data_IF_301515672223
#
_entry.id   IF_301515672223
#
_cell.length_a   1.000
_cell.length_b   1.000
_cell.length_c   1.000
_cell.angle_alpha   90.00
_cell.angle_beta   90.00
_cell.angle_gamma   90.00
#
_symmetry.space_group_name_H-M   'P 1'
#
loop_
_entity.id
_entity.type
_entity.pdbx_description
1 polymer ?
#
# COMPACT_ATOMS: atom_id res chain seq x y z
N UNK A 1 -2.09 4.08 -5.18
CA UNK A 1 -1.66 5.11 -4.38
C UNK A 1 -0.68 4.49 -3.52
N UNK A 2 0.40 5.18 -3.15
CA UNK A 2 1.12 4.62 -2.51
C UNK A 2 1.22 5.71 -0.96
N UNK A 3 1.75 4.90 0.52
CA UNK A 3 1.44 5.62 1.72
C UNK A 3 2.56 5.28 2.29
N UNK A 4 3.45 6.07 2.50
CA UNK A 4 4.83 6.08 3.43
C UNK A 4 5.37 7.51 3.85
N UNK A 5 6.00 7.19 5.19
CA UNK A 5 6.18 8.68 5.61
C UNK A 5 8.13 8.89 5.72
N UNK A 6 8.75 8.10 4.76
CA UNK A 6 9.50 8.13 4.64
C UNK A 6 9.88 8.62 3.10
N UNK A 7 10.20 9.40 2.39
CA UNK A 7 10.04 10.47 1.65
C UNK A 7 10.76 10.08 0.53
N UNK A 8 12.08 9.06 0.78
CA UNK A 8 12.94 8.61 -0.02
C UNK A 8 12.69 7.23 -0.69
N UNK A 9 11.60 6.14 0.50
CA UNK A 9 11.31 5.19 0.14
C UNK A 9 9.99 5.44 -0.57
N UNK A 10 9.29 6.68 -0.46
CA UNK A 10 8.25 6.97 -1.39
C UNK A 10 8.50 7.39 -2.68
N UNK A 11 9.52 8.05 -2.83
CA UNK A 11 9.86 8.04 -4.24
C UNK A 11 10.53 7.17 -4.85
N UNK A 12 11.45 6.34 -4.39
CA UNK A 12 11.94 5.34 -4.65
C UNK A 12 10.46 4.25 -5.39
N UNK A 13 9.24 3.95 -4.51
CA UNK A 13 8.39 2.84 -4.44
C UNK A 13 7.57 3.98 -6.25
N UNK A 14 7.36 4.67 -5.61
CA UNK A 14 6.72 5.97 -7.26
C UNK A 14 7.28 5.63 -8.26
N UNK A 15 8.84 5.87 -8.20
CA UNK A 15 9.47 5.66 -9.65
C UNK A 15 9.47 4.23 -10.08
N UNK A 16 9.29 3.16 -9.40
CA UNK A 16 9.72 2.01 -9.26
C UNK A 16 8.37 1.54 -10.71
N UNK A 17 7.18 2.06 -9.75
CA UNK A 17 6.16 2.04 -10.54
C UNK A 17 5.52 2.88 -11.41
N UNK A 18 5.95 4.14 -11.75
CA UNK A 18 5.97 4.64 -12.72
C UNK A 18 6.20 4.17 -14.34
N UNK A 19 7.62 3.28 -13.78
CA UNK A 19 8.53 2.73 -15.33
C UNK A 19 7.81 1.70 -15.58
N UNK A 20 6.59 1.22 -14.92
CA UNK A 20 6.00 0.16 -15.52
C UNK A 20 4.34 1.06 -15.88
N UNK A 21 4.71 2.13 -16.38
CA UNK A 21 3.43 3.06 -16.73
C UNK A 21 2.29 3.23 -15.91
N UNK A 22 2.24 3.06 -14.83
CA UNK A 22 1.47 2.98 -13.68
C UNK A 22 1.41 4.65 -13.49
N UNK A 23 0.17 5.06 -12.88
CA UNK A 23 -0.26 6.45 -12.05
C UNK A 23 -0.09 6.29 -11.03
N UNK A 24 0.84 7.32 -10.27
CA UNK A 24 1.36 6.92 -8.91
C UNK A 24 0.77 8.42 -7.86
N UNK A 25 -0.32 8.24 -7.36
CA UNK A 25 -0.46 9.30 -6.30
C UNK A 25 -0.11 8.76 -4.78
N UNK A 26 0.64 10.31 -4.26
CA UNK A 26 1.50 9.84 -3.14
C UNK A 26 1.06 10.45 -1.53
N UNK A 27 1.42 9.78 -0.68
CA UNK A 27 0.28 10.43 0.92
C UNK A 27 1.94 10.25 1.75
N UNK A 28 2.13 11.27 2.90
CA UNK A 28 2.79 11.27 3.51
C UNK A 28 2.32 10.34 4.76
N UNK A 29 1.41 10.11 5.06
CA UNK A 29 0.97 9.81 6.42
C UNK A 29 -0.35 8.86 5.88
N UNK A 30 -0.91 8.11 6.90
CA UNK A 30 -2.40 7.17 6.84
C UNK A 30 -3.26 7.90 6.86
N UNK A 31 -3.59 9.43 7.75
CA UNK A 31 -4.71 10.17 7.88
C UNK A 31 -4.90 10.77 5.99
N UNK A 32 -3.65 11.98 5.66
CA UNK A 32 -3.56 12.15 4.06
C UNK A 32 -4.35 10.98 3.05
N UNK A 33 -3.40 9.70 3.31
CA UNK A 33 -3.65 8.49 2.22
C UNK A 33 -5.27 8.55 2.29
N UNK A 34 -6.30 8.09 3.45
CA UNK A 34 -7.60 8.28 3.38
C UNK A 34 -8.23 9.33 2.96
N UNK A 35 -7.82 10.41 3.55
CA UNK A 35 -8.39 11.65 2.76
C UNK A 35 -8.68 11.91 1.14
N UNK A 36 -7.24 11.49 0.72
CA UNK A 36 -7.44 11.32 -0.99
C UNK A 36 -7.71 9.88 -1.59
N UNK A 37 -7.67 8.82 -0.48
CA UNK A 37 -8.86 7.73 -0.76
C UNK A 37 -10.52 8.28 -0.71
N UNK A 38 -10.94 9.33 -0.01
CA UNK A 38 -12.33 9.39 0.01
C UNK A 38 -12.48 10.86 -0.91
N UNK A 39 -11.31 11.52 -0.88
CA UNK A 39 -11.83 12.86 -2.25
C UNK A 39 -12.10 11.93 -3.43
N UNK A 40 -11.24 11.13 -4.19
CA UNK A 40 -11.05 10.31 -5.47
C UNK A 40 -12.33 9.26 -5.33
N UNK A 41 -13.23 8.89 -4.91
CA UNK A 41 -14.17 8.11 -4.10
C UNK A 41 -13.71 6.66 -4.56
N UNK A 42 -12.44 6.60 -3.83
CA UNK A 42 -11.82 5.31 -3.86
C UNK A 42 -11.16 4.53 -5.76
N UNK A 43 -11.28 5.62 -6.23
CA UNK A 43 -10.72 5.67 -8.12
C UNK A 43 -9.26 4.68 -7.89
N UNK A 44 -8.50 4.53 -6.60
CA UNK A 44 -7.31 3.45 -7.39
C UNK A 44 -7.70 1.79 -7.12
N UNK A 45 -6.88 1.29 -8.11
CA UNK A 45 -6.79 -0.01 -7.83
C UNK A 45 -5.72 -0.29 -6.84
N UNK A 46 -4.77 0.03 -6.30
CA UNK A 46 -3.82 -0.46 -5.60
C UNK A 46 -3.83 0.55 -4.16
N UNK A 47 -3.55 0.14 -3.44
CA UNK A 47 -2.89 0.81 -2.15
C UNK A 47 -1.84 0.15 -1.74
N UNK A 48 -0.45 0.77 -1.50
CA UNK A 48 0.65 0.54 -0.89
C UNK A 48 1.17 1.34 0.14
N UNK A 49 0.95 0.44 1.28
CA UNK A 49 0.99 1.28 2.85
C UNK A 49 2.41 1.17 3.57
N UNK A 50 3.13 1.86 4.14
CA UNK A 50 3.53 1.17 5.17
C UNK A 50 2.92 1.19 6.57
N UNK A 51 2.79 -0.51 7.38
CA UNK A 51 2.70 -0.36 8.32
C UNK A 51 2.93 0.42 9.88
N UNK A 52 4.19 1.44 9.52
CA UNK A 52 4.48 1.73 10.37
C UNK A 52 4.27 3.47 10.24
N UNK A 53 3.48 4.07 10.34
CA UNK A 53 3.53 5.91 10.18
C UNK A 53 3.09 6.02 10.97
N UNK A 54 3.17 7.50 10.91
CA UNK A 54 2.95 8.78 12.30
C UNK A 54 1.23 8.64 11.93
N UNK A 55 0.19 9.29 12.93
CA UNK A 55 -0.88 9.79 12.81
C UNK A 55 -1.68 8.41 13.05
N UNK A 56 -1.14 8.00 11.83
CA UNK A 56 -2.29 6.64 11.57
C UNK A 56 -1.59 5.67 10.18
N UNK A 57 -1.40 4.27 11.30
CA UNK A 57 -0.85 3.16 10.69
C UNK A 57 -1.17 2.51 9.61
N UNK A 58 -0.14 2.06 8.70
CA UNK A 58 -1.04 1.08 7.78
C UNK A 58 -1.95 0.27 7.92
N UNK A 59 -1.73 -0.22 9.09
CA UNK A 59 -3.50 -1.39 9.12
C UNK A 59 -4.53 -0.46 9.34
N UNK A 60 -4.45 0.16 10.54
CA UNK A 60 -5.65 1.05 10.24
C UNK A 60 -6.43 1.84 9.28
N UNK A 61 -5.58 2.37 8.63
CA UNK A 61 -5.54 2.81 7.14
C UNK A 61 -6.46 1.23 5.83
N UNK A 62 -5.32 0.24 6.23
CA UNK A 62 -6.14 -0.57 5.05
C UNK A 62 -7.57 -1.22 6.02
N UNK A 63 -7.86 -1.42 7.30
CA UNK A 63 -9.22 -1.80 7.63
C UNK A 63 -10.00 -0.35 7.12
N UNK A 64 -9.73 0.85 7.21
CA UNK A 64 -10.51 1.72 7.01
C UNK A 64 -11.11 1.66 5.33
N UNK A 65 -9.61 1.71 4.22
CA UNK A 65 -10.01 1.32 2.82
C UNK A 65 -10.67 0.33 1.92
N UNK A 66 -10.25 -1.25 3.45
CA UNK A 66 -11.24 -2.35 3.24
C UNK A 66 -12.54 -2.63 2.78
N UNK A 67 -12.89 -1.81 3.86
CA UNK A 67 -14.38 -1.62 4.45
C UNK A 67 -14.98 -0.20 3.58
N UNK A 68 -14.76 0.98 3.79
CA UNK A 68 -15.02 1.54 2.47
C UNK A 68 -15.37 1.78 0.80
N UNK A 69 -13.72 1.41 0.72
CA UNK A 69 -13.17 0.67 -0.83
C UNK A 69 -13.18 -1.09 -0.96
N UNK A 70 -14.05 -1.80 -0.65
CA UNK A 70 -14.11 -3.34 -0.97
C UNK A 70 -13.23 -3.55 -2.24
N UNK A 71 -13.17 -3.03 -3.42
CA UNK A 71 -12.55 -3.16 -4.54
C UNK A 71 -11.17 -2.69 -4.43
N UNK A 72 -10.80 -2.08 -3.52
CA UNK A 72 -8.93 -1.38 -3.74
C UNK A 72 -8.60 -3.02 -3.46
N UNK A 73 -7.28 -2.76 -3.97
CA UNK A 73 -6.52 -3.90 -3.81
C UNK A 73 -5.07 -3.46 -2.33
N UNK A 74 -5.03 -3.65 -1.14
CA UNK A 74 -4.03 -3.59 -0.49
C UNK A 74 -2.74 -4.35 -0.08
N UNK A 75 -1.84 -3.36 -0.07
CA UNK A 75 -0.54 -4.50 -0.09
C UNK A 75 0.33 -3.30 1.05
N UNK A 76 0.39 -4.32 1.58
CA UNK A 76 1.57 -3.98 3.28
C UNK A 76 2.85 -4.07 3.01
N UNK A 77 3.63 -2.57 3.41
CA UNK A 77 5.07 -2.85 3.50
C UNK A 77 5.51 -2.73 5.10
N UNK A 78 6.61 -3.81 5.45
CA UNK A 78 6.93 -3.68 6.84
C UNK A 78 8.23 -4.29 6.97
N UNK A 79 9.12 -2.95 8.03
CA UNK A 79 10.11 -4.01 8.20
C UNK A 79 11.01 -4.38 9.26
N UNK A 80 9.45 -5.23 9.66
CA UNK A 80 9.82 -5.75 10.83
C UNK A 80 8.94 -7.47 10.86
N UNK A 81 9.48 -8.48 11.69
CA UNK A 81 8.99 -9.53 11.38
C UNK A 81 7.61 -9.37 12.84
N UNK A 82 7.35 -8.75 13.94
CA UNK A 82 6.43 -8.62 14.76
C UNK A 82 5.14 -7.70 13.41
N UNK A 83 5.75 -6.59 12.75
CA UNK A 83 4.22 -5.84 12.48
C UNK A 83 4.02 -7.40 11.27
N UNK A 84 4.39 -7.83 10.47
CA UNK A 84 4.21 -9.07 9.64
C UNK A 84 3.32 -9.84 10.27
N UNK A 85 3.69 -10.35 11.54
CA UNK A 85 2.89 -11.09 12.28
C UNK A 85 1.55 -10.34 12.56
N UNK A 86 1.38 -8.86 13.16
CA UNK A 86 -0.17 -8.37 12.84
C UNK A 86 -0.40 -8.48 11.59
N UNK A 87 -0.08 -8.03 10.31
CA UNK A 87 -0.88 -8.05 9.13
C UNK A 87 -1.16 -9.09 8.79
N UNK A 88 -0.90 -10.58 9.52
CA UNK A 88 -1.16 -12.02 8.91
C UNK A 88 -2.08 -12.16 9.31
N UNK A 89 -3.18 -11.22 10.58
CA UNK A 89 -4.39 -11.83 10.79
C UNK A 89 -5.37 -10.66 10.01
N UNK A 90 -5.03 -9.92 8.90
CA UNK A 90 -5.66 -8.83 8.27
C UNK A 90 -5.55 -9.79 6.86
N UNK A 91 -4.97 -10.62 6.36
CA UNK A 91 -4.95 -11.49 5.18
C UNK A 91 -6.21 -11.91 4.17
N UNK A 92 -7.53 -11.59 5.09
CA UNK A 92 -8.29 -11.77 4.37
C UNK A 92 -8.95 -10.47 3.77
N UNK A 93 -7.92 -9.01 3.98
CA UNK A 93 -8.63 -7.94 3.44
C UNK A 93 -6.99 -7.28 3.06
N UNK A 94 -6.40 -7.60 3.12
CA UNK A 94 -4.95 -7.63 2.13
C UNK A 94 -4.42 -8.69 1.56
N UNK A 95 -3.87 -8.14 0.20
CA UNK A 95 -3.20 -8.90 -0.57
C UNK A 95 -2.04 -9.86 -0.42
N UNK A 96 -1.12 -8.70 0.13
CA UNK A 96 -0.15 -9.41 0.31
C UNK A 96 1.13 -8.22 1.61
N UNK A 97 2.09 -8.34 2.20
CA UNK A 97 3.22 -8.01 2.84
C UNK A 97 4.65 -8.11 2.63
N UNK A 98 4.78 -6.81 1.35
CA UNK A 98 6.31 -7.02 1.31
C UNK A 98 7.32 -6.87 2.52
N UNK A 99 8.19 -7.27 2.53
CA UNK A 99 9.34 -7.17 3.85
C UNK A 99 10.56 -6.27 3.37
N UNK A 100 10.93 -5.20 4.23
CA UNK A 100 12.01 -4.43 4.37
C UNK A 100 13.25 -5.03 4.59
N UNK A 101 14.05 -5.16 4.02
CA UNK A 101 14.86 -4.32 3.20
C UNK A 101 14.66 -5.01 1.44
N UNK A 102 13.39 -4.20 0.64
CA UNK A 102 12.65 -4.75 -1.06
C UNK A 102 13.71 -4.32 -1.80
N UNK A 103 13.90 -4.98 -2.68
CA UNK A 103 14.85 -4.08 -4.31
C UNK A 103 13.20 -3.70 -4.81
N UNK A 104 13.29 -2.87 -5.85
CA UNK A 104 12.58 -2.35 -7.11
C UNK A 104 11.92 -3.14 -7.61
N UNK A 105 12.83 -4.59 -7.76
CA UNK A 105 12.19 -5.41 -8.90
C UNK A 105 11.45 -6.38 -7.76
N UNK A 106 11.33 -6.29 -6.32
CA UNK A 106 10.34 -7.42 -5.64
C UNK A 106 9.09 -5.72 -5.48
N UNK A 107 9.15 -4.68 -5.28
CA UNK A 107 8.16 -3.97 -5.44
C UNK A 107 6.80 -4.71 -6.73
N UNK A 108 7.68 -3.83 -7.73
CA UNK A 108 7.15 -4.24 -9.34
C UNK A 108 6.52 -5.84 -9.37
N UNK A 109 6.93 -6.73 -8.82
CA UNK A 109 6.52 -7.72 -9.01
C UNK A 109 5.33 -7.98 -8.09
N UNK A 110 5.44 -7.49 -6.89
CA UNK A 110 4.30 -7.66 -5.56
C UNK A 110 3.13 -6.31 -6.69
N UNK A 111 3.39 -5.69 -6.84
CA UNK A 111 2.49 -4.91 -7.36
C UNK A 111 1.72 -5.50 -8.89
N UNK A 112 2.02 -5.79 -9.51
CA UNK A 112 2.01 -6.41 -10.58
C UNK A 112 1.00 -7.76 -10.87
N UNK A 113 1.34 -8.53 -9.43
CA UNK A 113 0.76 -10.11 -9.39
C UNK A 113 -0.60 -9.09 -8.32
N UNK A 114 -0.72 -8.43 -7.53
CA UNK A 114 -1.52 -7.17 -6.68
C UNK A 114 -2.48 -7.14 -7.98
N UNK A 115 -2.06 -6.14 -8.75
CA UNK A 115 -3.42 -5.56 -9.47
C UNK A 115 -3.50 -6.89 -10.64
N UNK A 116 -2.95 -8.06 -10.92
CA UNK A 116 -3.18 -9.15 -11.75
C UNK A 116 -4.78 -9.75 -11.51
N UNK A 117 -4.38 -9.93 -9.79
CA UNK A 117 -5.39 -10.62 -8.99
C UNK A 117 -6.68 -9.95 -9.14
N UNK A 118 -6.69 -8.96 -9.27
CA UNK A 118 -7.70 -7.68 -9.13
C UNK A 118 -8.77 -7.84 -10.39
N UNK A 119 -7.82 -8.56 -11.37
CA UNK A 119 -8.31 -8.74 -12.98
C UNK A 119 -9.16 -9.80 -13.20
N UNK A 120 -9.59 -11.22 -11.79
CA UNK A 120 -9.89 -12.12 -12.03
C UNK A 120 -11.40 -12.70 -11.82
#
# INVERSE_FOLDING_TARGET
>A
MIADDEDSMRQLVARAIAMDGHETVTAQDGAEALEILTREDGAFDLLLTDIQMPVMDGIALALSAARDFPDLTILLMTGFADQRERASNLNALVHDVVTKPFSVADIRTAVADALAAKKR
#
